data_IF_948161380456
#
_entry.id   IF_948161380456
#
_cell.length_a   1.000
_cell.length_b   1.000
_cell.length_c   1.000
_cell.angle_alpha   90.00
_cell.angle_beta   90.00
_cell.angle_gamma   90.00
#
_symmetry.space_group_name_H-M   'P 1'
#
loop_
_entity.id
_entity.type
_entity.pdbx_description
1 polymer ?
#
# COMPACT_ATOMS: atom_id res chain seq x y z
N UNK A 1 -13.02 9.15 -10.06
CA UNK A 1 -13.65 9.08 -9.10
C UNK A 1 -12.92 8.62 -7.98
N UNK A 2 -12.62 9.33 -6.61
CA UNK A 2 -12.19 9.47 -4.93
C UNK A 2 -12.32 8.36 -4.18
N UNK A 3 -11.63 7.51 -3.65
CA UNK A 3 -12.09 6.53 -2.82
C UNK A 3 -11.46 7.17 -1.61
N UNK A 4 -12.38 7.15 -0.45
CA UNK A 4 -12.13 7.52 1.14
C UNK A 4 -12.23 6.12 1.75
N UNK A 5 -11.17 5.84 1.97
CA UNK A 5 -10.94 4.55 3.46
C UNK A 5 -10.66 4.77 4.93
N UNK A 6 -11.44 4.60 5.44
CA UNK A 6 -11.50 5.28 7.02
C UNK A 6 -10.99 3.61 7.82
N UNK A 7 -10.05 3.75 8.55
CA UNK A 7 -10.02 3.02 10.18
C UNK A 7 -9.66 3.25 11.16
N UNK A 8 -9.92 2.90 12.39
CA UNK A 8 -9.45 3.09 13.44
C UNK A 8 -7.77 2.99 13.74
N UNK A 9 -7.63 1.95 13.14
CA UNK A 9 -6.00 1.08 12.72
C UNK A 9 -5.44 1.50 11.52
N UNK A 10 -3.59 1.63 11.12
CA UNK A 10 -3.50 1.91 10.19
C UNK A 10 -3.43 0.30 9.02
N UNK A 11 -3.60 -0.77 9.75
CA UNK A 11 -3.01 -2.57 9.53
C UNK A 11 -3.94 -2.40 8.50
N UNK A 12 -5.42 -2.54 8.76
CA UNK A 12 -6.74 -2.64 7.79
C UNK A 12 -6.40 -2.11 6.48
N UNK A 13 -6.30 -0.33 6.69
CA UNK A 13 -5.82 0.08 5.20
C UNK A 13 -4.76 -0.61 4.53
N UNK A 14 -3.51 -0.64 5.36
CA UNK A 14 -2.55 -1.17 4.35
C UNK A 14 -3.07 -2.65 3.79
N UNK A 15 -3.57 -3.88 4.70
CA UNK A 15 -4.02 -4.70 3.45
C UNK A 15 -5.44 -4.12 2.42
N UNK A 16 -6.34 -3.78 2.73
CA UNK A 16 -7.21 -3.23 1.54
C UNK A 16 -6.01 -2.48 0.47
N UNK A 17 -4.96 -2.14 0.61
CA UNK A 17 -4.05 -1.41 -0.50
C UNK A 17 -3.98 -2.76 -0.88
N UNK A 18 -2.87 -3.58 -0.24
CA UNK A 18 -2.44 -4.74 -0.73
C UNK A 18 -2.94 -5.30 -1.94
N UNK A 19 -4.77 -5.53 -1.81
CA UNK A 19 -5.37 -6.32 -2.21
C UNK A 19 -5.67 -5.66 -4.01
N UNK A 20 -5.85 -4.19 -3.73
CA UNK A 20 -6.09 -3.72 -5.03
C UNK A 20 -4.50 -3.08 -5.73
N UNK A 21 -3.21 -3.42 -5.07
CA UNK A 21 -1.87 -3.59 -6.04
C UNK A 21 -1.97 -4.88 -6.04
N UNK A 22 -2.28 -6.08 -5.42
CA UNK A 22 -2.67 -7.62 -5.80
C UNK A 22 -2.21 -8.30 -7.28
N UNK A 23 -3.35 -7.48 -8.36
CA UNK A 23 -2.77 -7.28 -9.72
C UNK A 23 -1.91 -6.66 -9.75
N UNK A 24 -0.53 -7.15 -10.56
CA UNK A 24 0.54 -6.16 -11.09
C UNK A 24 0.25 -5.35 -12.56
N UNK A 25 0.79 -4.65 -12.55
CA UNK A 25 0.62 -4.29 -13.96
C UNK A 25 1.40 -4.54 -15.07
N UNK A 26 0.80 -4.17 -16.43
CA UNK A 26 1.89 -5.09 -17.37
C UNK A 26 3.02 -4.50 -17.93
N UNK A 27 3.46 -3.41 -17.60
CA UNK A 27 4.99 -3.60 -16.94
C UNK A 27 5.33 -3.23 -15.46
N UNK A 28 6.41 -4.20 -15.48
CA UNK A 28 6.64 -3.94 -13.99
C UNK A 28 7.48 -2.71 -12.83
N UNK A 29 7.58 -2.26 -14.32
CA UNK A 29 8.98 -0.69 -13.74
C UNK A 29 8.20 0.84 -13.87
N UNK A 30 6.68 0.26 -14.33
CA UNK A 30 5.63 1.20 -14.01
C UNK A 30 6.06 2.00 -12.26
N UNK A 31 6.18 3.21 -12.17
CA UNK A 31 6.14 3.36 -10.46
C UNK A 31 4.76 3.80 -10.36
N UNK A 32 4.77 3.48 -8.53
CA UNK A 32 3.22 3.43 -7.92
C UNK A 32 3.72 4.85 -7.26
N UNK A 33 3.19 5.81 -6.75
CA UNK A 33 3.02 7.03 -5.75
C UNK A 33 2.51 6.62 -4.52
N UNK A 34 2.81 6.28 -3.25
CA UNK A 34 2.41 6.37 -2.26
C UNK A 34 2.55 7.63 -1.01
N UNK A 35 1.48 8.84 -1.16
CA UNK A 35 2.14 9.38 -0.05
C UNK A 35 1.97 9.57 1.21
N UNK A 36 3.15 10.39 1.94
CA UNK A 36 2.76 9.70 3.62
C UNK A 36 3.82 11.29 4.31
N UNK A 37 2.94 10.91 5.71
CA UNK A 37 3.51 12.41 6.57
C UNK A 37 4.87 12.54 6.85
N UNK A 38 5.45 10.93 7.22
CA UNK A 38 6.68 10.85 7.60
C UNK A 38 7.67 9.94 7.16
N UNK A 39 8.80 9.67 7.36
CA UNK A 39 9.87 8.80 6.83
C UNK A 39 9.23 7.01 7.47
N UNK A 40 9.05 7.32 8.81
CA UNK A 40 8.47 6.13 10.15
C UNK A 40 7.18 5.46 9.60
N UNK A 41 6.18 6.02 8.55
CA UNK A 41 5.37 5.90 7.85
C UNK A 41 5.31 5.04 6.60
N UNK A 42 6.42 5.74 5.60
CA UNK A 42 7.06 5.03 4.91
C UNK A 42 7.49 3.47 4.89
N UNK A 43 8.32 3.55 5.95
CA UNK A 43 9.32 1.92 5.97
C UNK A 43 8.11 1.33 6.27
N UNK A 44 7.21 1.40 7.32
CA UNK A 44 6.13 0.67 7.72
C UNK A 44 5.02 0.22 6.78
N UNK A 45 5.09 1.04 5.49
CA UNK A 45 4.36 1.12 4.61
C UNK A 45 4.85 -0.22 3.49
N UNK A 46 6.12 -0.17 4.00
CA UNK A 46 6.79 -0.63 2.93
C UNK A 46 6.60 -2.33 3.22
N UNK A 47 7.33 -2.10 4.54
CA UNK A 47 7.19 -3.95 4.87
C UNK A 47 6.16 -4.20 5.45
N UNK A 48 5.14 -3.48 5.48
CA UNK A 48 3.56 -4.76 5.62
C UNK A 48 2.80 -4.78 4.34
N UNK A 49 3.29 -4.02 3.21
CA UNK A 49 3.15 -4.10 1.56
C UNK A 49 3.75 -5.55 0.95
N UNK A 50 5.27 -5.17 1.47
CA UNK A 50 5.98 -6.35 0.91
C UNK A 50 5.76 -7.52 1.41
N UNK A 51 5.54 -7.81 3.08
CA UNK A 51 5.16 -9.25 3.71
C UNK A 51 3.77 -9.80 2.78
N UNK A 52 2.52 -8.82 2.66
CA UNK A 52 1.57 -9.16 1.77
C UNK A 52 1.46 -9.65 0.81
N UNK A 53 1.99 -8.65 -0.42
CA UNK A 53 2.37 -8.93 -2.02
C UNK A 53 4.00 -9.76 -2.44
N UNK A 54 4.62 -10.18 -1.35
CA UNK A 54 6.15 -11.17 -1.50
C UNK A 54 5.81 -12.55 -1.15
N UNK A 55 4.79 -12.76 -0.83
CA UNK A 55 4.60 -14.21 0.08
C UNK A 55 4.17 -15.55 -0.89
#
# INVERSE_FOLDING_TARGET
MFHLHHADELDPLLESLADLLATPPDDPFTPDVLVVPTAGLEDYAKAGLGHRLGA
#
